data_IF_168929024564
#
_entry.id   IF_168929024564
#
_cell.length_a   1.000
_cell.length_b   1.000
_cell.length_c   1.000
_cell.angle_alpha   90.00
_cell.angle_beta   90.00
_cell.angle_gamma   90.00
#
_symmetry.space_group_name_H-M   'P 1'
#
loop_
_entity.id
_entity.type
_entity.pdbx_description
1 polymer ?
#
# COMPACT_ATOMS: atom_id res chain seq x y z
N UNK A 1 -17.19 -12.79 51.35
CA UNK A 1 -17.56 -12.06 50.31
C UNK A 1 -16.86 -11.87 48.89
N UNK A 2 -16.35 -13.11 48.20
CA UNK A 2 -15.60 -12.37 47.39
C UNK A 2 -16.09 -11.44 46.12
N UNK A 3 -14.91 -10.66 45.69
CA UNK A 3 -15.38 -10.53 44.55
C UNK A 3 -13.63 -10.64 43.67
N UNK A 4 -13.94 -10.89 42.67
CA UNK A 4 -13.02 -11.42 41.37
C UNK A 4 -12.72 -10.08 40.77
N UNK A 5 -11.66 -9.68 40.51
CA UNK A 5 -11.33 -8.50 39.44
C UNK A 5 -10.64 -9.83 38.56
N UNK A 6 -11.69 -9.36 36.89
CA UNK A 6 -11.06 -9.23 35.40
C UNK A 6 -9.25 -9.47 35.57
N UNK A 7 -8.88 -10.31 34.79
CA UNK A 7 -7.51 -9.71 33.90
C UNK A 7 -7.72 -8.94 33.02
N UNK A 8 -7.27 -7.03 33.39
CA UNK A 8 -7.11 -6.49 32.26
C UNK A 8 -6.28 -7.15 30.80
N UNK A 9 -6.60 -6.70 29.51
CA UNK A 9 -6.15 -7.53 27.69
C UNK A 9 -4.68 -6.70 28.24
N UNK A 10 -3.60 -7.34 28.31
CA UNK A 10 -2.35 -7.10 28.20
C UNK A 10 -1.77 -6.54 26.51
N UNK A 11 -2.25 -5.33 26.69
CA UNK A 11 -2.25 -4.49 25.37
C UNK A 11 -0.73 -3.85 25.23
N UNK A 12 0.33 -4.56 24.42
CA UNK A 12 1.45 -4.09 24.94
C UNK A 12 1.71 -3.04 23.46
N UNK A 13 1.99 -2.08 23.20
CA UNK A 13 1.96 -0.83 21.82
C UNK A 13 3.72 -1.61 21.53
N UNK A 14 3.80 -1.56 20.06
CA UNK A 14 5.24 -1.86 19.62
C UNK A 14 5.57 -0.41 19.40
N UNK A 15 6.68 -0.40 19.97
CA UNK A 15 8.11 0.69 20.08
C UNK A 15 8.92 0.67 19.02
N UNK A 16 9.24 1.62 18.21
CA UNK A 16 10.77 1.51 17.54
C UNK A 16 12.00 2.10 18.33
N UNK A 17 12.75 1.44 17.61
CA UNK A 17 13.99 1.72 18.45
C UNK A 17 13.97 3.25 18.53
N UNK A 18 14.63 3.73 19.97
CA UNK A 18 15.09 5.02 19.77
C UNK A 18 16.73 5.27 20.39
N UNK A 19 17.83 5.58 19.19
CA UNK A 19 18.36 5.67 19.00
C UNK A 19 19.32 5.29 17.86
N UNK A 20 20.70 6.03 17.03
CA UNK A 20 21.41 6.29 16.22
C UNK A 20 22.36 5.21 16.08
N UNK A 21 22.52 4.28 15.32
CA UNK A 21 23.07 3.36 15.08
C UNK A 21 24.98 4.01 14.87
N UNK A 22 25.42 2.26 15.31
CA UNK A 22 26.85 2.55 15.43
C UNK A 22 27.78 2.79 14.84
N UNK A 23 28.59 4.05 13.89
CA UNK A 23 29.57 3.60 12.81
C UNK A 23 30.43 2.85 12.95
N UNK A 24 30.30 2.48 13.69
CA UNK A 24 31.93 1.22 13.61
C UNK A 24 31.47 -0.38 13.04
N UNK A 25 30.68 -0.87 12.42
CA UNK A 25 30.57 -1.82 11.90
C UNK A 25 31.12 -2.33 10.26
N UNK A 26 32.21 -2.72 10.06
CA UNK A 26 32.93 -2.98 8.66
C UNK A 26 31.79 -4.42 7.88
N UNK A 27 31.36 -4.37 6.70
CA UNK A 27 30.71 -5.19 6.05
C UNK A 27 31.64 -6.02 5.31
N UNK A 28 31.33 -6.91 6.24
CA UNK A 28 32.49 -8.90 5.43
C UNK A 28 30.96 -9.50 5.60
N UNK A 29 31.08 -9.98 3.82
CA UNK A 29 29.85 -10.43 3.33
C UNK A 29 30.78 -12.49 3.90
N UNK A 30 29.58 -12.74 4.97
CA UNK A 30 30.14 -14.20 5.12
C UNK A 30 29.12 -15.06 4.80
N UNK A 31 28.52 -15.93 3.96
CA UNK A 31 27.68 -16.65 3.50
C UNK A 31 27.52 -17.96 4.85
N UNK A 32 26.53 -17.51 4.78
CA UNK A 32 26.15 -18.64 5.96
C UNK A 32 24.87 -19.30 6.79
N UNK A 33 25.07 -20.63 6.69
CA UNK A 33 24.01 -21.94 6.36
C UNK A 33 23.37 -21.87 7.75
N UNK A 34 22.78 -20.48 8.53
CA UNK A 34 22.58 -20.64 9.76
C UNK A 34 21.75 -19.33 10.10
N UNK A 35 20.85 -19.34 9.39
CA UNK A 35 19.85 -18.24 9.50
C UNK A 35 18.96 -18.42 10.68
N UNK A 36 19.35 -17.57 11.80
CA UNK A 36 18.82 -17.48 13.49
C UNK A 36 17.10 -16.45 13.03
N UNK A 37 17.21 -15.87 12.26
CA UNK A 37 15.83 -15.23 12.18
C UNK A 37 16.31 -13.78 12.26
N UNK A 38 14.91 -13.24 12.75
CA UNK A 38 14.87 -11.21 12.79
C UNK A 38 14.88 -11.17 14.13
N UNK A 39 16.25 -10.15 14.16
CA UNK A 39 16.37 -9.19 15.51
C UNK A 39 15.38 -7.86 15.75
N UNK A 40 15.00 -8.04 16.40
CA UNK A 40 14.22 -7.27 17.44
C UNK A 40 15.06 -6.11 18.90
N UNK A 41 15.48 -5.50 18.85
CA UNK A 41 16.40 -5.28 20.28
C UNK A 41 17.71 -6.33 20.21
N UNK A 42 18.04 -6.78 21.65
CA UNK A 42 18.83 -7.57 21.96
C UNK A 42 18.22 -9.26 22.02
N UNK A 43 17.49 -9.54 21.69
CA UNK A 43 16.73 -10.87 22.27
C UNK A 43 16.73 -11.17 20.05
N UNK A 44 16.97 -12.61 20.10
CA UNK A 44 16.89 -13.55 18.79
C UNK A 44 15.73 -14.09 19.16
N UNK A 45 14.72 -13.62 18.24
CA UNK A 45 13.64 -14.22 17.92
C UNK A 45 13.05 -15.84 16.79
N UNK A 46 13.33 -16.74 17.07
CA UNK A 46 13.04 -17.58 16.39
C UNK A 46 11.80 -17.98 16.06
N UNK A 47 11.43 -17.63 14.52
CA UNK A 47 10.23 -17.75 13.88
C UNK A 47 9.88 -19.04 13.80
N UNK A 48 8.71 -19.47 13.88
CA UNK A 48 8.57 -21.14 13.59
C UNK A 48 7.13 -21.28 12.75
N UNK A 49 6.71 -22.06 11.67
CA UNK A 49 6.17 -21.34 11.32
C UNK A 49 4.77 -22.22 11.77
N UNK A 50 3.83 -22.01 12.05
CA UNK A 50 2.83 -22.81 13.04
C UNK A 50 1.55 -22.92 11.83
N UNK A 51 1.46 -22.44 10.87
CA UNK A 51 0.49 -22.48 9.46
C UNK A 51 0.95 -22.46 8.53
N UNK A 52 0.37 -23.20 7.39
CA UNK A 52 0.56 -23.24 5.96
C UNK A 52 -1.24 -22.76 5.70
N UNK A 53 -1.08 -21.94 5.11
CA UNK A 53 -2.61 -21.83 3.88
C UNK A 53 -2.02 -21.80 2.70
N UNK A 54 -2.75 -23.13 2.59
CA UNK A 54 -2.10 -23.70 0.58
C UNK A 54 -3.04 -22.86 -0.34
N UNK A 55 -2.37 -22.58 -1.95
CA UNK A 55 -3.06 -21.80 -2.45
C UNK A 55 -3.96 -23.27 -2.72
N UNK A 56 -5.08 -22.47 -3.40
CA UNK A 56 -5.69 -23.74 -3.97
C UNK A 56 -4.95 -24.66 -5.09
N UNK A 57 -3.83 -24.13 -5.52
CA UNK A 57 -3.21 -24.48 -7.32
C UNK A 57 -1.65 -24.27 -6.89
N UNK A 58 -1.03 -24.64 -7.66
CA UNK A 58 0.42 -24.60 -7.83
C UNK A 58 0.79 -23.80 -8.83
N UNK A 59 0.51 -22.23 -8.08
CA UNK A 59 1.09 -20.87 -8.45
C UNK A 59 1.29 -19.69 -7.68
N UNK A 60 2.35 -18.86 -7.96
CA UNK A 60 2.69 -17.72 -7.44
C UNK A 60 1.57 -17.02 -6.86
N UNK A 61 1.56 -16.28 -5.69
CA UNK A 61 0.42 -15.76 -5.32
C UNK A 61 1.77 -14.33 -5.56
N UNK A 62 1.24 -13.46 -5.94
CA UNK A 62 1.50 -11.75 -6.48
C UNK A 62 1.18 -11.11 -5.76
N UNK A 63 0.26 -10.81 -4.93
CA UNK A 63 -0.08 -10.12 -3.77
C UNK A 63 -0.90 -10.63 -2.51
N UNK A 64 -0.79 -9.82 -1.40
CA UNK A 64 -1.87 -10.21 -0.13
C UNK A 64 -1.93 -9.00 0.62
N UNK A 65 -2.99 -9.37 0.70
CA UNK A 65 -3.76 -8.11 1.68
C UNK A 65 -4.79 -8.65 2.94
N UNK A 66 -4.64 -7.77 4.30
CA UNK A 66 -4.98 -8.05 5.18
C UNK A 66 -6.51 -7.50 5.30
N UNK A 67 -7.52 -7.88 5.97
CA UNK A 67 -9.00 -6.88 5.70
C UNK A 67 -8.73 -5.94 7.15
N UNK A 68 -8.83 -4.80 7.09
CA UNK A 68 -8.81 -3.84 8.25
C UNK A 68 -9.94 -3.63 9.06
N UNK A 69 -11.12 -4.29 8.49
CA UNK A 69 -12.52 -4.22 8.89
C UNK A 69 -12.97 -5.40 9.38
N UNK A 70 -12.15 -6.72 9.46
CA UNK A 70 -12.77 -8.13 10.11
C UNK A 70 -10.79 -8.82 9.97
N UNK A 71 -10.87 -8.93 11.61
CA UNK A 71 -9.57 -9.10 12.23
C UNK A 71 -9.69 -10.83 11.49
N UNK A 72 -8.29 -11.24 11.38
CA UNK A 72 -7.91 -12.51 10.96
C UNK A 72 -8.51 -12.77 9.36
N UNK A 73 -8.84 -12.11 8.77
CA UNK A 73 -9.26 -12.18 7.61
C UNK A 73 -8.05 -11.76 6.43
N UNK A 74 -7.88 -12.76 5.19
CA UNK A 74 -6.38 -12.40 4.62
C UNK A 74 -7.34 -12.70 3.15
N UNK A 75 -7.12 -11.54 1.91
CA UNK A 75 -7.04 -11.64 0.53
C UNK A 75 -5.89 -12.11 -0.12
N UNK A 76 -5.27 -12.98 -0.91
CA UNK A 76 -4.90 -13.55 -1.73
C UNK A 76 -4.78 -13.37 -3.11
N UNK A 77 -3.74 -13.32 -4.01
CA UNK A 77 -4.17 -13.16 -5.56
C UNK A 77 -3.33 -13.57 -6.03
N UNK A 78 -2.76 -14.02 -6.82
CA UNK A 78 -2.08 -15.29 -8.28
C UNK A 78 -2.00 -14.82 -10.03
N UNK A 79 -0.91 -15.06 -9.87
CA UNK A 79 -0.48 -15.38 -11.20
C UNK A 79 -1.24 -16.66 -12.16
N UNK A 80 -2.11 -17.46 -11.59
CA UNK A 80 -3.02 -17.80 -12.36
C UNK A 80 -4.07 -17.24 -12.33
N UNK A 81 -4.38 -16.34 -11.96
CA UNK A 81 -5.93 -15.33 -12.27
C UNK A 81 -6.36 -15.38 -10.70
N UNK A 82 -6.09 -16.68 -10.07
CA UNK A 82 -6.89 -16.94 -8.97
C UNK A 82 -6.88 -16.15 -7.55
N UNK A 83 -7.83 -15.11 -6.91
CA UNK A 83 -8.37 -14.89 -5.87
C UNK A 83 -8.64 -15.70 -4.72
N UNK A 84 -8.45 -15.57 -3.46
CA UNK A 84 -8.55 -16.46 -2.29
C UNK A 84 -8.74 -16.02 -0.65
N UNK A 85 -9.75 -15.96 -0.13
CA UNK A 85 -9.92 -15.28 1.28
C UNK A 85 -10.10 -16.48 2.18
N UNK A 86 -8.80 -15.94 3.09
CA UNK A 86 -8.59 -16.75 4.20
C UNK A 86 -8.97 -16.52 5.65
N UNK A 87 -8.79 -17.34 6.26
CA UNK A 87 -9.49 -17.28 7.59
C UNK A 87 -8.43 -17.10 8.82
N UNK A 88 -7.25 -16.71 8.81
CA UNK A 88 -5.82 -16.78 9.74
C UNK A 88 -6.42 -17.29 11.22
N UNK A 89 -7.14 -17.30 11.58
CA UNK A 89 -7.60 -17.43 13.13
C UNK A 89 -8.28 -18.78 13.10
N UNK A 90 -9.46 -18.91 12.08
CA UNK A 90 -10.30 -20.28 12.06
C UNK A 90 -8.58 -20.97 12.19
N UNK A 91 -7.66 -20.60 10.68
CA UNK A 91 -7.06 -21.87 10.78
C UNK A 91 -5.53 -22.34 11.73
N UNK A 92 -5.42 -20.77 12.72
CA UNK A 92 -4.83 -21.19 13.30
C UNK A 92 -5.26 -22.06 15.01
N UNK A 93 -6.50 -22.62 15.00
CA UNK A 93 -7.52 -23.33 15.46
C UNK A 93 -7.41 -24.86 15.44
N UNK A 94 -7.24 -25.10 13.79
CA UNK A 94 -6.55 -26.01 13.14
C UNK A 94 -5.90 -27.24 13.75
N UNK A 95 -5.74 -28.77 14.24
CA UNK A 95 -4.66 -29.35 14.30
C UNK A 95 -3.72 -29.59 13.18
N UNK A 96 -2.19 -29.70 13.66
CA UNK A 96 -1.12 -29.07 12.84
C UNK A 96 -1.19 -30.15 11.96
N UNK A 97 -2.24 -31.30 11.56
CA UNK A 97 -2.54 -32.16 10.33
C UNK A 97 -3.23 -31.94 9.19
N UNK A 98 -4.52 -31.09 10.15
CA UNK A 98 -4.94 -30.64 8.92
C UNK A 98 -4.98 -29.22 7.91
N UNK A 99 -5.30 -29.66 7.13
CA UNK A 99 -5.25 -28.54 6.02
C UNK A 99 -5.88 -27.87 6.04
N UNK A 100 -5.09 -26.23 6.68
CA UNK A 100 -6.08 -25.30 6.59
C UNK A 100 -7.19 -24.74 4.61
N UNK A 101 -7.95 -24.65 4.36
CA UNK A 101 -8.75 -23.99 3.24
C UNK A 101 -8.71 -22.82 2.91
N UNK A 102 -9.22 -22.39 2.18
CA UNK A 102 -9.85 -20.97 2.04
C UNK A 102 -11.05 -20.85 2.09
N UNK A 103 -11.07 -19.61 2.33
CA UNK A 103 -13.02 -19.75 2.83
C UNK A 103 -13.69 -19.35 1.93
N UNK A 104 -13.21 -18.70 0.65
CA UNK A 104 -13.83 -18.31 -0.64
C UNK A 104 -12.29 -18.31 -1.45
N UNK A 105 -13.04 -18.82 -2.58
CA UNK A 105 -11.84 -18.85 -3.93
C UNK A 105 -12.79 -17.89 -5.42
N UNK A 106 -11.91 -17.44 -6.03
CA UNK A 106 -12.83 -17.47 -7.64
C UNK A 106 -11.28 -17.77 -8.77
N UNK A 107 -11.44 -18.30 -9.80
CA UNK A 107 -10.69 -18.43 -10.89
C UNK A 107 -10.90 -17.00 -12.11
N UNK A 108 -10.06 -16.46 -12.47
CA UNK A 108 -10.68 -14.94 -13.68
C UNK A 108 -9.55 -16.09 -14.95
N UNK A 109 -9.44 -15.27 -15.89
CA UNK A 109 -9.21 -15.82 -17.01
C UNK A 109 -7.67 -15.32 -17.42
N UNK A 110 -7.69 -14.11 -16.44
CA UNK A 110 -6.32 -13.54 -16.92
C UNK A 110 -5.47 -13.18 -15.17
N UNK A 111 -4.44 -13.25 -15.55
CA UNK A 111 -3.72 -13.14 -14.04
C UNK A 111 -3.63 -11.68 -13.26
N UNK A 112 -3.60 -12.33 -11.71
CA UNK A 112 -3.87 -11.23 -11.34
C UNK A 112 -2.88 -10.73 -10.40
N UNK A 113 -2.35 -9.23 -10.02
CA UNK A 113 -1.24 -9.12 -10.01
C UNK A 113 -1.66 -8.00 -8.72
N UNK A 114 -2.31 -7.72 -8.12
CA UNK A 114 -2.85 -6.84 -6.97
C UNK A 114 -4.08 -7.03 -6.85
N UNK A 115 -4.00 -7.32 -5.20
CA UNK A 115 -5.53 -7.45 -4.42
C UNK A 115 -5.59 -6.49 -3.25
N UNK A 116 -6.84 -6.19 -2.50
CA UNK A 116 -6.95 -5.21 -1.74
C UNK A 116 -8.74 -5.22 -1.44
N UNK A 117 -8.68 -4.94 0.30
CA UNK A 117 -10.17 -4.80 0.79
C UNK A 117 -10.66 -3.43 1.07
N UNK A 118 -11.84 -3.05 -0.06
CA UNK A 118 -12.44 -1.93 0.04
C UNK A 118 -13.39 -1.93 0.79
N UNK A 119 -13.72 -2.48 1.30
CA UNK A 119 -14.71 -2.24 2.54
C UNK A 119 -14.64 -3.88 3.62
N UNK A 120 -15.52 -3.97 4.66
CA UNK A 120 -15.56 -5.34 5.01
C UNK A 120 -15.88 -6.99 4.67
N UNK A 121 -16.62 -6.49 3.47
CA UNK A 121 -17.08 -7.72 2.28
C UNK A 121 -16.75 -7.53 1.01
N UNK A 122 -16.01 -6.43 0.62
CA UNK A 122 -15.58 -6.03 -0.52
C UNK A 122 -14.40 -5.38 -0.95
N UNK A 123 -13.93 -6.67 -1.75
CA UNK A 123 -12.71 -7.07 -2.28
C UNK A 123 -12.60 -6.59 -3.72
N UNK A 124 -11.20 -5.80 -4.19
CA UNK A 124 -10.88 -5.42 -5.25
C UNK A 124 -9.74 -6.44 -6.21
N UNK A 125 -9.76 -6.58 -7.06
CA UNK A 125 -8.44 -7.71 -7.68
C UNK A 125 -8.14 -6.86 -9.00
N UNK A 126 -6.75 -6.93 -9.21
CA UNK A 126 -6.47 -6.00 -10.60
C UNK A 126 -5.82 -7.39 -11.19
N UNK A 127 -5.74 -6.79 -12.95
CA UNK A 127 -5.42 -8.45 -13.71
C UNK A 127 -4.57 -6.91 -14.66
N UNK A 128 -3.65 -8.40 -15.36
CA UNK A 128 -2.91 -7.73 -16.28
C UNK A 128 -3.51 -7.22 -17.69
N UNK A 129 -4.61 -7.26 -17.79
CA UNK A 129 -6.08 -6.52 -18.90
C UNK A 129 -5.99 -5.36 -18.32
N UNK A 130 -5.76 -4.63 -17.53
CA UNK A 130 -6.05 -3.50 -16.92
C UNK A 130 -7.37 -3.27 -16.42
N UNK A 131 -7.98 -4.78 -16.07
CA UNK A 131 -9.34 -4.47 -15.66
C UNK A 131 -9.06 -4.54 -14.05
N UNK A 132 -9.77 -3.67 -13.50
CA UNK A 132 -9.86 -4.05 -11.79
C UNK A 132 -11.13 -4.23 -11.32
N UNK A 133 -11.61 -5.38 -10.72
CA UNK A 133 -12.66 -5.95 -10.76
C UNK A 133 -13.26 -6.18 -9.28
N UNK A 134 -14.16 -5.64 -8.74
CA UNK A 134 -14.90 -5.28 -7.86
C UNK A 134 -16.30 -7.21 -7.03
N UNK A 135 -15.71 -7.57 -5.73
CA UNK A 135 -16.41 -8.73 -5.21
C UNK A 135 -16.97 -8.36 -3.72
N UNK A 136 -17.93 -8.62 -3.69
CA UNK A 136 -19.07 -9.14 -2.82
C UNK A 136 -18.50 -10.75 -1.99
N UNK A 137 -18.35 -11.12 -1.12
CA UNK A 137 -17.81 -11.97 -0.29
C UNK A 137 -18.95 -12.57 0.33
N UNK A 138 -19.86 -11.65 0.59
CA UNK A 138 -21.04 -12.35 0.61
C UNK A 138 -21.94 -13.44 -0.32
N UNK A 139 -21.60 -12.83 -0.86
CA UNK A 139 -22.05 -13.87 -2.83
C UNK A 139 -21.42 -15.16 -3.15
N UNK A 140 -21.90 -15.91 -3.74
CA UNK A 140 -20.93 -16.74 -4.42
C UNK A 140 -19.92 -16.01 -5.96
N UNK A 141 -19.04 -16.21 -5.92
CA UNK A 141 -18.31 -15.81 -6.67
C UNK A 141 -18.12 -15.89 -7.84
N UNK A 142 -19.02 -15.98 -8.96
CA UNK A 142 -19.82 -16.40 -9.84
C UNK A 142 -19.11 -14.95 -10.92
N UNK A 143 -19.78 -14.17 -10.49
CA UNK A 143 -18.99 -12.46 -11.80
C UNK A 143 -19.26 -11.50 -10.73
N UNK A 144 -18.42 -10.53 -10.76
CA UNK A 144 -17.61 -9.44 -10.19
C UNK A 144 -18.57 -8.25 -9.97
N UNK A 145 -19.44 -7.77 -8.90
CA UNK A 145 -20.28 -6.25 -8.68
C UNK A 145 -19.57 -5.26 -9.75
N UNK A 146 -19.00 -5.31 -10.01
CA UNK A 146 -18.54 -4.21 -10.43
C UNK A 146 -16.77 -4.31 -11.35
N UNK A 147 -16.73 -3.80 -12.31
CA UNK A 147 -15.74 -3.71 -13.14
C UNK A 147 -15.46 -2.36 -13.73
N UNK A 148 -13.62 -1.70 -13.89
CA UNK A 148 -13.51 -0.90 -14.44
C UNK A 148 -12.15 -1.08 -15.26
N UNK A 149 -12.01 -0.26 -16.04
CA UNK A 149 -11.12 -0.69 -17.41
C UNK A 149 -10.23 0.46 -16.86
N UNK A 150 -8.99 0.27 -16.64
CA UNK A 150 -7.85 1.67 -16.27
C UNK A 150 -7.59 1.92 -17.75
N UNK A 151 -7.32 3.16 -17.98
CA UNK A 151 -6.54 3.55 -19.01
C UNK A 151 -5.12 3.38 -19.52
N UNK A 152 -4.81 2.55 -20.18
CA UNK A 152 -3.35 2.56 -20.71
C UNK A 152 -2.78 1.11 -20.31
N UNK A 153 -1.85 1.32 -19.50
CA UNK A 153 -0.99 -0.03 -19.53
C UNK A 153 -1.78 -1.66 -18.04
N UNK A 154 -1.17 -2.32 -18.25
CA UNK A 154 -1.42 -3.42 -16.84
C UNK A 154 -1.31 -2.90 -15.72
N UNK A 155 -2.55 -2.97 -14.60
CA UNK A 155 -2.52 -2.74 -13.27
C UNK A 155 -1.07 -3.57 -12.67
N UNK A 156 -0.24 -3.00 -11.65
CA UNK A 156 0.41 -3.65 -10.92
C UNK A 156 0.08 -3.51 -9.47
N UNK A 157 -0.31 -2.52 -8.88
CA UNK A 157 -0.68 -2.26 -7.68
C UNK A 157 -2.23 -1.70 -7.56
N UNK A 158 -2.67 -1.57 -6.12
CA UNK A 158 -3.94 -1.27 -5.69
C UNK A 158 -3.73 -0.60 -4.24
N UNK A 159 -4.64 0.44 -4.21
CA UNK A 159 -4.41 1.06 -2.89
C UNK A 159 -6.13 1.19 -2.65
N UNK A 160 -6.11 1.18 -1.03
CA UNK A 160 -7.78 1.34 -0.56
C UNK A 160 -7.47 2.28 0.63
N UNK A 161 -8.41 3.16 1.46
CA UNK A 161 -8.20 3.84 2.25
C UNK A 161 -9.12 3.36 3.40
N UNK A 162 -9.58 2.81 4.46
CA UNK A 162 -10.57 2.76 5.71
C UNK A 162 -11.38 4.25 6.02
N UNK A 163 -10.42 5.14 5.83
CA UNK A 163 -10.75 6.95 6.00
C UNK A 163 -12.46 7.35 4.86
N UNK A 164 -11.48 6.71 3.41
CA UNK A 164 -12.34 6.96 2.49
C UNK A 164 -12.86 5.40 2.09
N UNK A 165 -13.42 4.44 2.50
CA UNK A 165 -13.95 3.82 1.88
C UNK A 165 -14.39 3.31 0.16
N UNK A 166 -14.89 4.43 -0.16
CA UNK A 166 -15.35 4.22 -1.47
C UNK A 166 -14.34 4.90 -2.84
N UNK A 167 -13.05 5.40 -2.54
CA UNK A 167 -11.89 5.68 -3.17
C UNK A 167 -11.08 4.54 -3.13
N UNK A 168 -10.51 4.05 -4.52
CA UNK A 168 -9.38 3.21 -4.48
C UNK A 168 -8.26 3.91 -5.80
N UNK A 169 -7.41 3.64 -5.67
CA UNK A 169 -6.23 3.76 -6.91
C UNK A 169 -5.59 2.79 -7.68
N UNK A 170 -5.06 2.61 -8.73
CA UNK A 170 -4.71 1.65 -9.35
C UNK A 170 -3.29 2.60 -9.85
N UNK A 171 -2.01 1.64 -9.67
CA UNK A 171 -1.18 2.06 -10.40
C UNK A 171 -0.39 1.50 -11.50
N UNK A 172 -0.05 1.71 -12.31
CA UNK A 172 -0.13 0.88 -13.91
C UNK A 172 1.48 1.19 -14.24
N UNK A 173 1.57 -0.07 -15.08
CA UNK A 173 3.23 0.31 -16.21
C UNK A 173 3.22 0.78 -16.92
N UNK A 174 2.66 1.96 -17.20
CA UNK A 174 3.08 3.18 -17.72
C UNK A 174 3.13 4.12 -17.06
N UNK A 175 3.22 4.33 -15.50
CA UNK A 175 3.40 5.31 -14.43
C UNK A 175 2.39 6.40 -14.20
N UNK A 176 0.68 5.22 -14.41
CA UNK A 176 -0.16 6.43 -14.18
C UNK A 176 -0.46 5.79 -12.89
N UNK A 177 -0.86 6.47 -11.88
CA UNK A 177 -2.30 6.22 -11.03
C UNK A 177 -3.37 7.08 -11.42
N UNK A 178 -4.12 6.19 -11.36
CA UNK A 178 -5.85 6.77 -11.90
C UNK A 178 -6.39 5.97 -10.53
N UNK A 179 -7.13 7.03 -10.00
CA UNK A 179 -7.94 7.59 -8.91
C UNK A 179 -9.64 6.92 -9.34
N UNK A 180 -10.48 6.23 -8.49
CA UNK A 180 -11.90 5.87 -8.98
C UNK A 180 -12.70 6.10 -7.52
N UNK A 181 -13.91 5.98 -7.83
CA UNK A 181 -14.91 6.01 -6.80
C UNK A 181 -15.70 4.45 -7.40
N UNK A 182 -15.78 3.82 -6.05
CA UNK A 182 -16.07 2.70 -6.47
C UNK A 182 -17.78 2.34 -6.66
N UNK A 183 -18.53 3.72 -6.32
CA UNK A 183 -19.68 3.90 -6.11
C UNK A 183 -20.24 4.89 -7.77
N UNK A 184 -19.26 4.84 -8.36
CA UNK A 184 -19.38 5.39 -9.77
C UNK A 184 -17.94 4.96 -10.48
N UNK A 185 -18.17 3.67 -11.11
CA UNK A 185 -17.30 3.22 -11.80
C UNK A 185 -17.26 3.65 -13.53
N UNK A 186 -17.36 4.95 -13.84
CA UNK A 186 -17.58 5.09 -14.97
C UNK A 186 -15.91 6.44 -15.26
N UNK A 187 -15.07 5.59 -15.65
CA UNK A 187 -13.72 6.25 -15.61
C UNK A 187 -12.89 6.83 -14.26
N UNK A 188 -11.86 7.04 -14.41
CA UNK A 188 -11.45 7.87 -13.42
C UNK A 188 -11.73 8.94 -12.60
N UNK A 189 -11.88 8.97 -11.70
CA UNK A 189 -12.07 10.26 -10.60
C UNK A 189 -10.96 11.43 -11.29
N UNK A 190 -9.84 11.01 -10.88
CA UNK A 190 -8.77 11.37 -11.39
C UNK A 190 -7.86 10.90 -11.80
N UNK A 191 -6.24 11.13 -12.18
CA UNK A 191 -5.20 10.41 -12.91
C UNK A 191 -3.78 11.37 -12.61
N UNK A 192 -3.24 10.69 -11.71
CA UNK A 192 -1.73 11.58 -10.98
C UNK A 192 -0.92 11.01 -12.34
N UNK A 193 -0.14 11.92 -12.32
CA UNK A 193 1.02 11.68 -12.90
C UNK A 193 3.00 11.99 -12.87
N UNK A 194 3.51 11.15 -12.32
CA UNK A 194 4.85 11.40 -12.09
C UNK A 194 5.90 12.62 -13.20
N UNK A 195 6.63 12.99 -12.54
CA UNK A 195 7.85 13.53 -13.65
C UNK A 195 8.15 12.31 -14.24
N UNK A 196 8.72 11.42 -13.45
CA UNK A 196 9.51 10.23 -14.45
C UNK A 196 8.34 9.38 -15.32
N UNK A 197 6.57 10.04 -15.67
CA UNK A 197 6.07 9.45 -16.32
C UNK A 197 6.15 10.76 -17.55
N UNK A 198 6.09 11.58 -17.26
CA UNK A 198 6.23 12.87 -17.91
C UNK A 198 7.01 13.14 -18.80
N UNK A 199 8.44 12.50 -18.12
CA UNK A 199 10.04 12.45 -18.97
C UNK A 199 10.03 11.51 -20.30
N UNK A 200 9.31 11.84 -21.22
CA UNK A 200 10.26 11.59 -22.75
C UNK A 200 11.29 11.30 -22.73
N UNK A 201 11.97 10.25 -22.62
CA UNK A 201 12.91 10.29 -22.55
C UNK A 201 13.47 10.28 -24.51
N UNK A 202 15.10 10.06 -25.04
CA UNK A 202 14.99 9.79 -26.15
C UNK A 202 14.97 8.15 -26.50
N UNK A 203 14.43 7.52 -25.73
CA UNK A 203 14.45 6.35 -26.11
C UNK A 203 12.80 5.89 -26.25
N UNK A 204 11.91 6.91 -25.65
CA UNK A 204 10.05 6.47 -25.70
C UNK A 204 9.78 6.89 -24.40
N UNK A 205 8.31 7.22 -24.53
CA UNK A 205 7.85 7.40 -22.87
C UNK A 205 8.64 6.56 -22.40
N UNK A 206 9.20 7.11 -20.55
CA UNK A 206 9.74 6.71 -20.10
C UNK A 206 8.93 5.78 -19.30
N UNK A 207 9.54 4.16 -19.48
CA UNK A 207 8.74 2.81 -19.11
C UNK A 207 8.98 3.05 -17.24
N UNK A 208 8.10 3.84 -16.51
CA UNK A 208 8.29 4.02 -15.10
C UNK A 208 7.06 2.76 -14.98
N UNK A 209 7.24 1.58 -13.94
CA UNK A 209 6.22 1.46 -13.53
C UNK A 209 5.81 1.60 -11.91
N UNK A 210 4.36 2.16 -12.12
CA UNK A 210 4.35 2.06 -10.74
C UNK A 210 4.10 0.33 -10.15
N UNK A 211 5.19 0.51 -9.03
CA UNK A 211 5.02 -0.84 -7.77
C UNK A 211 4.61 -0.98 -6.78
N UNK A 212 4.40 0.02 -6.36
CA UNK A 212 3.72 0.06 -5.34
C UNK A 212 2.71 1.60 -4.63
N UNK A 213 1.83 1.68 -3.49
CA UNK A 213 1.10 2.47 -3.72
C UNK A 213 0.34 2.99 -2.42
N UNK A 214 0.18 3.85 -1.83
CA UNK A 214 -0.16 3.31 -0.14
C UNK A 214 -1.16 4.77 -0.16
N UNK A 215 -2.10 4.36 0.71
CA UNK A 215 -2.94 6.10 1.62
C UNK A 215 -1.95 5.72 2.67
N UNK A 216 -2.37 7.54 3.47
CA UNK A 216 -2.41 7.35 4.54
C UNK A 216 -3.42 6.95 5.02
N UNK A 217 -3.34 6.51 7.07
CA UNK A 217 -3.92 6.35 7.22
C UNK A 217 -4.90 7.81 8.20
N UNK A 218 -3.74 8.65 8.59
CA UNK A 218 -4.58 9.74 9.24
C UNK A 218 -4.90 10.64 7.63
N UNK A 219 -4.94 10.99 7.06
CA UNK A 219 -5.42 11.57 5.92
C UNK A 219 -5.71 11.28 4.50
N UNK A 220 -6.91 11.14 3.97
CA UNK A 220 -7.74 10.28 2.65
C UNK A 220 -7.08 10.89 1.45
N UNK A 221 -6.86 12.08 1.61
CA UNK A 221 -5.99 12.52 0.47
C UNK A 221 -4.50 12.63 0.13
N UNK A 222 -3.93 11.98 1.25
CA UNK A 222 -2.42 11.70 1.01
C UNK A 222 -2.47 10.39 0.12
N UNK A 223 -1.42 10.30 0.23
CA UNK A 223 -1.22 8.77 -1.45
C UNK A 223 0.60 9.12 -1.33
N UNK A 224 0.80 7.57 -1.41
CA UNK A 224 2.35 7.67 -1.62
C UNK A 224 2.48 6.63 -2.70
N UNK A 225 3.57 6.85 -3.50
CA UNK A 225 3.64 5.85 -4.63
C UNK A 225 4.78 5.66 -5.01
N UNK A 226 5.32 4.61 -5.19
CA UNK A 226 6.90 4.22 -5.75
C UNK A 226 6.96 3.60 -6.73
N UNK A 227 7.78 3.85 -8.05
CA UNK A 227 7.92 3.56 -9.37
C UNK A 227 9.39 2.21 -9.47
N UNK A 228 9.44 1.85 -10.64
CA UNK A 228 10.72 1.07 -11.09
C UNK A 228 11.93 2.19 -11.24
N UNK A 229 11.90 3.05 -11.06
CA UNK A 229 13.27 4.06 -11.58
C UNK A 229 13.58 4.59 -10.06
N UNK A 230 13.04 3.91 -8.98
CA UNK A 230 13.82 4.05 -7.54
C UNK A 230 13.13 5.37 -7.12
N UNK A 231 11.73 6.36 -7.76
CA UNK A 231 10.83 7.38 -7.25
C UNK A 231 9.97 6.58 -6.02
N UNK A 232 10.05 8.08 -5.55
CA UNK A 232 8.74 7.59 -4.50
C UNK A 232 8.34 8.78 -4.73
N UNK A 233 6.70 9.40 -4.31
CA UNK A 233 6.26 10.57 -4.86
C UNK A 233 4.77 10.36 -3.45
N UNK A 234 4.64 12.00 -2.72
CA UNK A 234 4.17 11.90 -1.98
C UNK A 234 3.28 12.83 -2.49
N UNK A 235 2.04 12.79 -2.40
CA UNK A 235 0.76 13.51 -3.30
C UNK A 235 -0.30 13.79 -2.37
N UNK A 236 -0.58 15.45 -2.43
CA UNK A 236 -1.98 15.64 -2.08
C UNK A 236 -2.75 15.64 -2.92
N UNK A 237 -4.03 14.68 -2.82
CA UNK A 237 -5.61 14.52 -3.49
C UNK A 237 -6.80 16.01 -3.43
N UNK A 238 -6.04 16.88 -2.13
CA UNK A 238 -6.80 18.21 -2.05
C UNK A 238 -6.36 19.12 -2.97
N UNK A 239 -5.27 19.81 -3.32
CA UNK A 239 -4.58 20.06 -3.88
C UNK A 239 -4.75 20.26 -5.53
N UNK A 240 -5.20 19.12 -5.89
CA UNK A 240 -5.34 18.85 -7.58
C UNK A 240 -5.96 19.83 -8.17
N UNK A 241 -5.76 20.74 -9.04
CA UNK A 241 -6.14 21.57 -10.02
C UNK A 241 -6.10 22.88 -9.44
N UNK A 242 -5.52 23.09 -8.24
CA UNK A 242 -4.85 24.26 -7.77
C UNK A 242 -4.63 24.88 -8.96
N UNK A 243 -4.01 26.62 -8.82
CA UNK A 243 -4.15 27.83 -9.73
C UNK A 243 -2.44 27.59 -9.06
N UNK A 244 -1.26 27.14 -10.47
CA UNK A 244 0.05 27.18 -9.55
C UNK A 244 0.50 28.47 -10.66
N UNK A 245 1.82 29.17 -10.46
CA UNK A 245 2.59 29.87 -10.96
C UNK A 245 3.22 29.31 -12.08
N UNK A 246 3.79 29.92 -13.60
CA UNK A 246 4.40 29.34 -14.22
C UNK A 246 5.82 28.07 -13.78
N UNK A 247 6.48 28.93 -12.91
CA UNK A 247 7.77 28.49 -12.07
C UNK A 247 7.53 26.73 -11.98
N UNK A 248 6.69 27.31 -11.10
CA UNK A 248 6.01 25.73 -9.82
C UNK A 248 5.48 25.07 -10.98
N UNK A 249 4.91 24.92 -12.03
CA UNK A 249 4.11 24.08 -13.14
C UNK A 249 5.49 23.70 -13.94
N UNK A 250 6.41 24.22 -13.93
CA UNK A 250 7.57 22.97 -14.69
C UNK A 250 8.11 22.22 -13.63
N UNK A 251 7.97 21.93 -12.47
CA UNK A 251 8.37 21.57 -11.05
C UNK A 251 7.81 20.06 -10.97
N UNK A 252 6.64 20.02 -11.36
CA UNK A 252 5.18 19.05 -11.38
C UNK A 252 4.11 19.83 -11.08
N UNK A 253 2.76 18.35 -11.24
CA UNK A 253 1.20 19.35 -10.96
C UNK A 253 1.21 19.67 -9.62
N UNK A 254 0.32 20.15 -9.18
CA UNK A 254 -0.04 21.19 -7.61
C UNK A 254 -0.24 20.09 -6.39
N UNK A 255 -0.90 19.02 -6.73
CA UNK A 255 -1.18 17.75 -5.84
C UNK A 255 0.35 17.09 -5.90
N UNK A 256 1.53 17.21 -6.63
CA UNK A 256 2.73 16.32 -6.11
C UNK A 256 3.74 17.40 -5.17
N UNK A 257 3.70 16.43 -3.77
CA UNK A 257 4.28 17.60 -2.43
C UNK A 257 6.14 17.05 -2.76
N UNK A 258 6.29 16.02 -2.93
CA UNK A 258 7.70 15.62 -2.66
C UNK A 258 8.32 14.39 -3.63
N UNK A 259 9.26 14.51 -4.07
CA UNK A 259 10.03 13.41 -4.68
C UNK A 259 10.78 12.89 -3.93
N UNK A 260 11.19 11.97 -4.03
CA UNK A 260 12.76 11.24 -3.11
C UNK A 260 13.31 10.05 -3.84
N UNK A 261 14.01 9.48 -3.84
CA UNK A 261 14.80 8.72 -5.08
C UNK A 261 15.40 7.67 -3.70
N UNK A 262 15.13 6.36 -3.58
CA UNK A 262 15.69 5.14 -3.15
C UNK A 262 16.54 4.25 -3.76
N UNK A 263 17.48 4.57 -2.81
CA UNK A 263 18.93 3.48 -3.07
C UNK A 263 18.85 1.93 -3.69
N UNK A 264 19.57 1.45 -4.04
CA UNK A 264 20.06 0.33 -4.05
C UNK A 264 20.85 -0.60 -3.28
N UNK A 265 21.27 0.34 -2.35
CA UNK A 265 22.29 -0.36 -1.12
C UNK A 265 21.48 -1.44 0.02
N UNK A 266 20.11 -1.67 -0.37
CA UNK A 266 19.76 -2.60 0.55
C UNK A 266 19.18 -2.35 2.02
N UNK A 267 19.00 -0.82 1.86
CA UNK A 267 18.87 -0.11 3.42
C UNK A 267 17.42 0.59 3.02
N UNK A 268 17.14 0.28 4.49
CA UNK A 268 15.72 0.81 4.69
C UNK A 268 15.82 2.42 4.94
N UNK A 269 14.93 3.31 4.30
CA UNK A 269 15.39 4.55 4.46
C UNK A 269 13.92 5.10 4.78
N UNK A 270 13.90 6.00 6.32
CA UNK A 270 12.97 6.32 7.00
C UNK A 270 12.97 7.89 7.19
N UNK A 271 12.26 8.53 6.03
CA UNK A 271 12.36 9.99 5.77
C UNK A 271 10.88 10.62 6.27
N UNK A 272 11.72 11.58 7.51
CA UNK A 272 10.38 12.50 7.83
C UNK A 272 10.36 14.32 6.88
N UNK A 273 9.75 14.29 6.20
CA UNK A 273 9.52 15.36 5.60
C UNK A 273 9.44 16.75 6.66
N UNK A 274 9.95 18.11 5.92
CA UNK A 274 9.35 19.15 7.39
C UNK A 274 8.25 18.99 7.46
N UNK A 275 7.72 19.70 8.81
CA UNK A 275 6.01 19.92 8.84
C UNK A 275 5.41 21.11 7.40
N UNK A 276 6.42 21.73 7.53
CA UNK A 276 5.93 23.23 6.41
C UNK A 276 5.53 22.68 4.96
N UNK A 277 6.02 20.86 4.80
CA UNK A 277 5.20 20.23 3.42
C UNK A 277 4.06 19.55 3.50
N UNK A 278 3.27 19.64 5.16
CA UNK A 278 1.77 19.37 5.03
C UNK A 278 1.30 20.33 5.64
N UNK A 279 1.86 21.14 6.26
CA UNK A 279 1.03 22.61 6.60
C UNK A 279 1.44 23.91 6.45
N UNK A 280 0.82 24.88 5.61
CA UNK A 280 0.86 26.35 5.78
C UNK A 280 1.24 26.50 6.78
N UNK A 281 2.47 27.69 6.74
CA UNK A 281 3.08 28.76 7.91
C UNK A 281 1.59 29.74 8.46
N UNK A 282 0.94 29.70 9.14
CA UNK A 282 0.04 30.45 9.18
C UNK A 282 1.38 31.34 9.60
N UNK A 283 0.60 32.71 8.73
CA UNK A 283 1.74 33.72 8.43
C UNK A 283 2.43 34.51 9.59
N UNK A 284 3.11 34.67 9.58
CA UNK A 284 4.70 35.64 10.07
C UNK A 284 3.14 37.01 10.61
N UNK A 285 2.27 37.04 11.57
CA UNK A 285 1.89 38.52 11.74
C UNK A 285 3.17 39.10 12.23
N UNK A 286 3.87 40.29 11.06
CA UNK A 286 4.59 40.83 11.84
C UNK A 286 3.86 42.05 12.63
N UNK A 287 3.88 41.95 14.03
CA UNK A 287 4.04 42.60 15.27
C UNK A 287 4.66 44.22 14.94
N UNK A 288 3.47 44.62 14.31
CA UNK A 288 3.96 46.52 14.19
C UNK A 288 4.49 47.11 15.56
N UNK A 289 5.33 46.82 15.78
CA UNK A 289 5.79 47.25 16.96
C UNK A 289 7.35 48.23 16.81
N UNK A 290 6.78 49.41 16.00
CA UNK A 290 7.45 50.45 16.56
C UNK A 290 6.82 51.47 16.66
N UNK A 291 5.62 51.91 17.48
CA UNK A 291 5.44 53.41 17.87
C UNK A 291 5.51 53.12 19.34
N UNK A 292 6.64 53.31 20.01
CA UNK A 292 6.46 53.77 21.52
C UNK A 292 8.72 54.07 21.91
N UNK A 293 8.89 55.46 21.22
CA UNK A 293 9.83 56.06 22.41
C UNK A 293 9.98 57.52 21.32
#
# INVERSE_FOLDING_TARGET
MEREASPAADGRPVELPVGPFDDTQTNEYKERGDYEGFHYGLSSYKTKVVKRLPHPRESNWTCLSWNPYRGGQIVSCGSDGTWAVHDAFAALQLKPTEGAKSVLACEMPTRLNSCCWAAADILIAAAEDSVASLWDIRQAPKEPIGKVTCKGSPINCLATTPLKPELFVCGGDDGLLQLYDRRRLCGAVHTLEGPSAAVHTLEGPSACKVSAVSFSLQKPSFLLSGDSNKYTFLWDLEKAGEEQDPEDAEDGPPELLLVASVANDNQLHIWQPKGSVFFEEESEREEDADELE
#
